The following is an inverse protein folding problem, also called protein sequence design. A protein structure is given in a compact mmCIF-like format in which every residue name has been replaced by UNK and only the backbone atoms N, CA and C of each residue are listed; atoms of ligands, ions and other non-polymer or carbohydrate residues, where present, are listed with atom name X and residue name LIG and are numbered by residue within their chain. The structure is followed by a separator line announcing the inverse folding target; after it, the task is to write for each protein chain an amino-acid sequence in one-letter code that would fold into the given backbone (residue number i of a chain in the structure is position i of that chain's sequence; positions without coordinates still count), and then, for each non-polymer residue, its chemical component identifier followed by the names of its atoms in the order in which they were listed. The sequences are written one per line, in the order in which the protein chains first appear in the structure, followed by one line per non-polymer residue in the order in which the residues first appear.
data_IF_643878950933
#
_entry.id   IF_643878950933
#
_cell.length_a   1.000
_cell.length_b   1.000
_cell.length_c   1.000
_cell.angle_alpha   90.00
_cell.angle_beta   90.00
_cell.angle_gamma   90.00
#
_symmetry.space_group_name_H-M   'P 1'
#
loop_
_entity.id
_entity.type
_entity.pdbx_description
1 polymer ?
#
# COMPACT_ATOMS: atom_id res chain seq x y z
N UNK A 1 1.55 80.63 49.98
CA UNK A 1 1.52 79.15 49.63
C UNK A 1 1.64 78.97 48.33
N UNK A 2 2.35 77.99 48.28
CA UNK A 2 3.59 77.95 47.05
C UNK A 2 2.50 77.29 45.68
N UNK A 3 3.35 77.54 44.56
CA UNK A 3 2.96 77.27 43.38
C UNK A 3 3.60 75.68 43.60
N UNK A 4 2.73 75.32 42.11
CA UNK A 4 3.60 73.72 41.27
C UNK A 4 2.19 73.32 40.76
N UNK A 5 1.93 72.54 39.62
CA UNK A 5 3.14 72.93 38.43
C UNK A 5 3.20 71.19 37.81
N UNK A 6 2.25 70.73 36.50
CA UNK A 6 2.49 70.00 35.52
C UNK A 6 1.66 68.45 35.70
N UNK A 7 0.97 68.35 35.12
CA UNK A 7 1.56 66.97 34.02
C UNK A 7 0.62 66.51 33.17
N UNK A 8 0.87 66.87 32.07
CA UNK A 8 0.49 66.33 30.41
C UNK A 8 1.00 65.27 30.30
N UNK A 9 -0.01 63.67 30.09
CA UNK A 9 0.84 62.53 29.38
C UNK A 9 -0.31 62.65 28.42
N UNK A 10 0.63 62.01 26.80
CA UNK A 10 -0.13 61.81 25.60
C UNK A 10 -0.15 60.05 25.94
N UNK A 11 -1.38 59.83 25.22
CA UNK A 11 -1.13 58.46 24.54
C UNK A 11 -0.47 57.85 23.83
N UNK A 12 0.71 57.10 23.93
CA UNK A 12 1.61 56.31 22.72
C UNK A 12 0.95 55.50 22.35
N UNK A 13 0.36 55.54 21.27
CA UNK A 13 -0.25 53.83 20.99
C UNK A 13 1.03 53.51 19.88
N UNK A 14 1.55 52.41 20.63
CA UNK A 14 2.35 51.36 19.86
C UNK A 14 2.23 50.92 18.44
N UNK A 15 2.84 51.70 17.47
CA UNK A 15 3.44 50.63 16.65
C UNK A 15 3.19 49.32 16.66
N UNK A 16 2.52 47.68 16.27
CA UNK A 16 2.94 46.75 16.25
C UNK A 16 3.50 46.68 14.33
N UNK A 17 4.85 45.98 14.48
CA UNK A 17 5.49 45.91 13.64
C UNK A 17 5.20 44.08 13.29
N UNK A 18 4.07 43.79 12.80
CA UNK A 18 3.58 42.18 12.15
C UNK A 18 4.88 41.36 11.83
N UNK A 19 5.74 40.86 12.52
CA UNK A 19 6.49 40.48 11.56
C UNK A 19 5.89 39.00 11.17
N UNK A 20 5.89 39.18 9.76
CA UNK A 20 5.40 37.81 8.82
C UNK A 20 6.10 36.83 9.03
N UNK A 21 6.09 35.89 9.96
CA UNK A 21 6.71 34.37 9.77
C UNK A 21 6.40 33.87 8.61
N UNK A 22 7.24 34.09 7.63
CA UNK A 22 7.22 32.91 6.17
C UNK A 22 7.33 31.44 7.30
N UNK A 23 6.47 30.64 7.60
CA UNK A 23 6.53 29.39 7.74
C UNK A 23 7.00 28.83 6.34
N UNK A 24 7.81 27.63 6.28
CA UNK A 24 7.86 27.26 4.92
C UNK A 24 6.69 26.19 4.76
N UNK A 25 5.87 26.29 3.97
CA UNK A 25 4.46 25.64 3.64
C UNK A 25 5.39 23.96 3.40
N UNK A 26 4.97 23.03 4.44
CA UNK A 26 4.82 21.91 4.46
C UNK A 26 4.11 21.77 3.08
N UNK A 27 4.49 20.42 2.57
CA UNK A 27 3.74 20.27 1.64
C UNK A 27 2.83 18.91 2.51
N UNK A 28 1.18 19.34 2.36
CA UNK A 28 0.48 18.81 2.83
C UNK A 28 0.27 17.44 2.54
N UNK A 29 0.68 16.24 3.29
CA UNK A 29 0.36 15.14 3.03
C UNK A 29 -1.05 14.56 2.95
N UNK A 30 -1.74 14.53 2.14
CA UNK A 30 -2.99 13.88 1.98
C UNK A 30 -3.26 12.73 2.96
N UNK A 31 -4.15 12.33 4.09
CA UNK A 31 -4.79 11.37 4.76
C UNK A 31 -4.17 10.27 4.13
N UNK A 32 -3.82 9.09 5.00
CA UNK A 32 -3.52 7.07 4.00
C UNK A 32 -5.05 7.42 3.76
N UNK A 33 -4.89 6.76 2.53
CA UNK A 33 -5.98 5.91 1.88
C UNK A 33 -6.17 4.64 2.63
N UNK A 34 -7.30 4.12 2.62
CA UNK A 34 -7.96 2.78 3.59
C UNK A 34 -8.82 1.99 3.22
N UNK A 35 -8.90 0.53 2.83
CA UNK A 35 -9.66 -0.02 2.20
C UNK A 35 -10.32 -0.62 3.25
N UNK A 36 -11.49 -0.35 4.00
CA UNK A 36 -12.57 -1.19 5.19
C UNK A 36 -13.55 -2.42 4.51
N UNK A 37 -13.29 -3.00 3.75
CA UNK A 37 -14.26 -3.72 2.93
C UNK A 37 -15.77 -3.87 3.87
N UNK A 38 -16.05 -3.13 4.52
CA UNK A 38 -17.47 -2.61 4.91
C UNK A 38 -18.86 -2.18 4.20
N UNK A 39 -17.97 -1.72 3.01
CA UNK A 39 -18.91 -1.15 2.02
C UNK A 39 -18.61 -1.90 0.71
N UNK A 40 -18.54 -2.88 1.18
CA UNK A 40 -19.03 -4.44 -0.07
C UNK A 40 -19.58 -5.56 0.92
N UNK A 41 -21.23 -5.92 0.57
CA UNK A 41 -21.32 -7.12 0.58
C UNK A 41 -20.73 -8.70 0.75
N UNK A 42 -21.15 -9.24 1.79
CA UNK A 42 -20.67 -10.67 2.17
C UNK A 42 -20.63 -11.15 1.22
N UNK A 43 -19.77 -11.88 0.53
CA UNK A 43 -19.47 -13.33 -0.30
C UNK A 43 -19.17 -12.53 -1.21
N UNK A 44 -18.78 -11.06 -1.27
CA UNK A 44 -18.10 -10.18 -2.93
C UNK A 44 -16.80 -10.47 -2.98
N UNK A 45 -16.41 -10.93 -3.78
CA UNK A 45 -14.97 -11.02 -4.28
C UNK A 45 -14.45 -9.25 -4.76
N UNK A 46 -13.29 -9.40 -3.61
CA UNK A 46 -12.70 -8.02 -3.79
C UNK A 46 -11.55 -8.25 -5.13
N UNK A 47 -11.90 -7.31 -5.95
CA UNK A 47 -11.02 -7.27 -7.28
C UNK A 47 -10.57 -5.64 -7.36
N UNK A 48 -10.99 -4.68 -8.42
CA UNK A 48 -11.23 -3.46 -8.34
C UNK A 48 -12.10 -2.45 -7.72
N UNK A 49 -12.13 -2.69 -6.80
CA UNK A 49 -13.53 -1.63 -6.04
C UNK A 49 -12.60 -0.85 -5.44
N UNK A 50 -11.57 -0.59 -5.07
CA UNK A 50 -10.85 0.00 -4.13
C UNK A 50 -9.83 0.60 -5.20
N UNK A 51 -9.51 0.53 -6.59
CA UNK A 51 -9.28 1.04 -7.47
C UNK A 51 -8.84 2.87 -7.65
N UNK A 52 -9.94 3.53 -7.21
CA UNK A 52 -9.95 4.96 -6.82
C UNK A 52 -9.83 5.51 -5.55
N UNK A 53 -9.56 4.30 -5.04
CA UNK A 53 -9.61 4.90 -3.26
C UNK A 53 -8.21 6.09 -2.93
N UNK A 54 -8.55 7.06 -2.58
CA UNK A 54 -7.40 8.16 -2.44
C UNK A 54 -7.58 9.14 -3.84
N UNK A 55 -8.49 8.95 -4.80
CA UNK A 55 -8.81 9.62 -5.82
C UNK A 55 -8.52 8.56 -7.11
N UNK A 56 -8.68 9.85 -8.29
CA UNK A 56 -8.35 9.10 -9.99
C UNK A 56 -7.14 8.13 -9.82
N UNK A 57 -7.03 6.71 -10.29
CA UNK A 57 -6.06 6.00 -10.27
C UNK A 57 -4.80 5.99 -9.36
N UNK A 58 -5.27 5.84 -7.65
CA UNK A 58 -4.46 6.57 -6.73
C UNK A 58 -4.61 4.83 -5.55
N UNK A 59 -5.67 4.44 -6.16
CA UNK A 59 -6.07 3.13 -4.77
C UNK A 59 -5.64 1.93 -5.71
N UNK A 60 -5.94 0.56 -5.40
CA UNK A 60 -5.56 -0.35 -4.69
C UNK A 60 -6.49 -1.64 -5.90
N UNK A 61 -6.04 -2.50 -6.26
CA UNK A 61 -6.92 -3.45 -6.96
C UNK A 61 -6.38 -5.08 -6.49
N UNK A 62 -6.90 -5.91 -6.30
CA UNK A 62 -6.82 -7.74 -5.68
C UNK A 62 -6.49 -8.05 -6.85
N UNK A 63 -5.75 -9.35 -6.32
CA UNK A 63 -5.77 -10.38 -7.61
C UNK A 63 -4.59 -10.20 -8.42
N UNK A 64 -3.71 -8.91 -8.11
CA UNK A 64 -2.98 -9.19 -9.18
C UNK A 64 -1.31 -9.05 -8.45
N UNK A 65 -0.77 -9.79 -9.05
CA UNK A 65 0.67 -10.44 -8.35
C UNK A 65 1.97 -10.40 -9.59
N UNK A 66 3.26 -9.56 -9.19
CA UNK A 66 4.10 -9.06 -10.20
C UNK A 66 4.45 -10.96 -10.54
N UNK A 67 5.08 -11.00 -12.03
CA UNK A 67 5.64 -11.83 -12.47
C UNK A 67 6.89 -12.42 -11.74
N UNK A 68 7.37 -13.85 -11.02
CA UNK A 68 6.63 -15.01 -11.46
C UNK A 68 5.86 -15.88 -10.88
N UNK A 69 5.66 -14.81 -9.82
CA UNK A 69 4.02 -15.27 -8.94
C UNK A 69 3.09 -15.10 -9.46
N UNK A 70 1.96 -16.23 -9.40
CA UNK A 70 0.55 -15.91 -9.14
C UNK A 70 -0.29 -15.16 -7.80
N UNK A 71 -1.75 -14.69 -8.70
CA UNK A 71 -2.38 -14.15 -7.26
C UNK A 71 -3.17 -15.16 -6.38
N UNK A 72 -3.30 -16.43 -6.99
CA UNK A 72 -4.28 -17.29 -6.40
C UNK A 72 -6.26 -17.33 -6.07
N UNK A 73 -6.17 -16.16 -6.88
CA UNK A 73 -7.48 -15.47 -6.64
C UNK A 73 -7.77 -13.92 -5.76
N UNK A 74 -8.97 -13.58 -5.98
CA UNK A 74 -9.55 -12.55 -5.88
C UNK A 74 -9.89 -12.81 -4.10
N UNK A 75 -9.62 -11.99 -2.30
CA UNK A 75 -10.18 -12.56 -1.98
C UNK A 75 -11.55 -12.08 -1.56
N UNK A 76 -12.55 -12.81 -0.91
CA UNK A 76 -13.53 -12.41 -0.69
C UNK A 76 -14.05 -11.99 1.00
N UNK A 77 -14.95 -10.59 0.44
CA UNK A 77 -15.73 -10.18 1.76
C UNK A 77 -16.46 -11.42 2.76
N UNK A 78 -15.81 -11.15 4.12
CA UNK A 78 -16.35 -12.06 5.12
C UNK A 78 -17.03 -11.64 6.13
N UNK A 79 -18.21 -11.25 6.08
CA UNK A 79 -18.96 -10.90 7.36
C UNK A 79 -18.65 -11.47 9.00
N UNK A 80 -17.84 -10.87 9.81
CA UNK A 80 -17.38 -11.48 11.06
C UNK A 80 -18.06 -11.35 12.50
N UNK A 81 -18.79 -10.27 11.78
CA UNK A 81 -19.52 -9.41 13.09
C UNK A 81 -19.06 -8.30 13.79
N UNK A 82 -19.08 -7.12 14.18
CA UNK A 82 -19.05 -6.41 15.02
C UNK A 82 -17.83 -6.52 15.73
N UNK A 83 -16.65 -5.94 15.83
CA UNK A 83 -15.37 -5.87 17.01
C UNK A 83 -15.13 -7.33 16.90
N UNK A 84 -15.16 -8.16 15.81
CA UNK A 84 -13.85 -9.31 15.40
C UNK A 84 -12.98 -8.68 14.08
N UNK A 85 -14.00 -7.60 13.47
CA UNK A 85 -12.81 -6.86 12.74
C UNK A 85 -12.18 -5.96 13.38
N UNK A 86 -11.45 -4.93 12.62
CA UNK A 86 -10.65 -4.23 13.07
C UNK A 86 -11.24 -2.69 13.34
N UNK A 87 -11.98 -2.91 11.78
CA UNK A 87 -13.20 -1.69 11.60
C UNK A 87 -14.35 -2.75 10.96
N UNK A 88 -16.01 -1.76 11.37
CA UNK A 88 -17.00 -2.31 11.41
C UNK A 88 -17.29 -3.36 11.45
N UNK A 89 -17.43 -4.99 10.73
CA UNK A 89 -17.69 -5.77 10.69
C UNK A 89 -17.42 -6.94 9.71
N UNK A 90 -17.23 -6.27 8.55
CA UNK A 90 -16.52 -7.19 7.79
C UNK A 90 -14.78 -7.55 7.27
N UNK A 91 -14.34 -8.16 6.80
CA UNK A 91 -12.78 -8.19 6.51
C UNK A 91 -12.89 -9.06 5.02
N UNK A 92 -11.66 -8.92 3.96
CA UNK A 92 -11.37 -9.63 3.32
C UNK A 92 -10.48 -10.77 3.48
N UNK A 93 -11.45 -11.90 3.64
CA UNK A 93 -10.70 -13.41 3.40
C UNK A 93 -9.67 -13.72 2.55
N UNK A 94 -8.96 -14.59 2.46
CA UNK A 94 -8.47 -15.47 1.40
C UNK A 94 -9.78 -16.38 0.62
N UNK A 95 -9.57 -16.18 -0.82
CA UNK A 95 -10.38 -17.39 -1.56
C UNK A 95 -9.90 -18.98 -1.45
N UNK A 96 -10.32 -19.70 -1.50
CA UNK A 96 -10.40 -21.27 -1.83
C UNK A 96 -10.85 -21.78 -3.24
N UNK A 97 -11.14 -21.01 -3.94
CA UNK A 97 -12.41 -21.54 -4.92
C UNK A 97 -11.39 -21.97 -6.26
N UNK A 98 -10.35 -22.28 -6.06
CA UNK A 98 -9.80 -22.79 -7.11
C UNK A 98 -8.45 -23.45 -6.52
N UNK A 99 -8.44 -24.39 -5.59
CA UNK A 99 -7.35 -25.22 -5.25
C UNK A 99 -8.14 -26.35 -4.33
N UNK A 100 -7.56 -27.50 -4.44
CA UNK A 100 -7.52 -28.88 -3.75
C UNK A 100 -6.91 -28.71 -2.47
N UNK A 101 -7.59 -28.73 -1.57
CA UNK A 101 -6.89 -28.91 -0.14
C UNK A 101 -5.78 -29.27 0.43
N UNK A 102 -5.20 -30.00 -0.62
CA UNK A 102 -3.61 -30.73 -0.07
C UNK A 102 -2.58 -29.17 -0.80
N UNK A 103 -3.19 -28.68 -2.01
CA UNK A 103 -2.14 -27.91 -2.67
C UNK A 103 -2.67 -26.35 -2.17
N UNK A 104 -3.58 -25.80 -1.47
CA UNK A 104 -4.00 -24.47 -0.87
C UNK A 104 -2.99 -23.52 -0.05
N UNK A 105 -1.32 -23.88 -0.27
CA UNK A 105 -0.91 -22.77 -0.49
C UNK A 105 -0.91 -21.00 -0.89
N UNK A 106 -1.75 -19.90 -0.22
CA UNK A 106 -2.12 -18.57 -0.98
C UNK A 106 -2.22 -18.03 -0.02
N UNK A 107 -2.09 -16.62 -0.84
CA UNK A 107 -1.86 -15.47 -0.24
C UNK A 107 -2.35 -14.26 -0.64
N UNK A 108 -3.16 -13.07 -0.22
CA UNK A 108 -3.64 -12.52 -1.14
C UNK A 108 -2.93 -11.09 -1.25
N UNK A 109 -2.96 -10.80 -2.82
CA UNK A 109 -2.65 -10.57 -3.18
C UNK A 109 -2.52 -8.90 -3.54
N UNK A 110 -2.36 -7.95 -3.54
CA UNK A 110 -2.66 -6.09 -4.10
C UNK A 110 -1.97 -5.86 -4.78
N UNK A 111 -2.28 -5.01 -6.25
CA UNK A 111 -1.48 -4.43 -6.85
C UNK A 111 -1.99 -3.03 -6.68
N UNK A 112 -1.02 -1.94 -6.34
CA UNK A 112 -1.37 -0.18 -6.51
C UNK A 112 -0.75 0.13 -7.25
N UNK A 113 -2.13 1.15 -8.07
CA UNK A 113 -1.90 1.75 -9.15
C UNK A 113 -0.72 2.55 -9.09
N UNK A 114 -0.11 3.51 -8.15
CA UNK A 114 1.04 4.14 -8.15
C UNK A 114 2.02 3.40 -7.09
N UNK A 115 3.30 3.51 -7.34
CA UNK A 115 4.51 2.88 -5.91
C UNK A 115 3.91 4.04 -4.47
N UNK A 116 3.98 2.91 -3.88
CA UNK A 116 3.39 3.54 -2.43
C UNK A 116 4.72 3.28 -1.33
N UNK A 117 5.12 4.12 -0.11
CA UNK A 117 6.34 3.56 0.65
C UNK A 117 5.25 3.54 1.95
N UNK A 118 4.61 3.46 2.51
CA UNK A 118 3.88 3.07 3.66
C UNK A 118 2.39 2.10 3.43
N UNK A 119 2.58 1.01 4.03
CA UNK A 119 1.46 0.11 3.54
C UNK A 119 1.22 -0.85 4.95
N UNK A 120 0.50 -0.66 5.83
CA UNK A 120 -0.41 -1.22 6.96
C UNK A 120 -1.67 -2.06 6.85
N UNK A 121 -1.90 -2.97 7.31
CA UNK A 121 -2.90 -4.09 7.59
C UNK A 121 -3.05 -4.33 8.53
N UNK A 122 -4.53 -4.83 9.04
CA UNK A 122 -4.60 -5.91 10.08
C UNK A 122 -5.07 -7.15 9.34
N UNK A 123 -4.25 -8.14 10.74
CA UNK A 123 -4.61 -9.21 9.84
C UNK A 123 -5.09 -10.43 11.34
N UNK A 124 -5.81 -11.67 11.17
CA UNK A 124 -5.92 -12.59 11.75
C UNK A 124 -6.36 -13.88 11.10
N UNK A 125 -6.80 -14.42 11.99
CA UNK A 125 -7.11 -16.32 11.54
C UNK A 125 -8.49 -16.46 11.20
N UNK A 126 -9.09 -16.89 10.13
CA UNK A 126 -10.52 -17.88 10.91
C UNK A 126 -11.32 -17.91 12.35
N UNK A 127 -12.41 -17.18 12.32
CA UNK A 127 -12.80 -17.44 13.72
C UNK A 127 -12.82 -19.04 14.70
N UNK A 128 -13.37 -19.55 13.54
CA UNK A 128 -13.08 -21.10 13.70
C UNK A 128 -12.19 -22.39 13.62
N UNK A 129 -10.61 -21.30 13.06
CA UNK A 129 -9.84 -21.92 13.44
C UNK A 129 -9.22 -22.33 14.63
N UNK A 130 -8.85 -23.64 14.90
CA UNK A 130 -8.07 -24.04 16.37
C UNK A 130 -6.17 -23.89 16.49
N UNK A 131 -6.14 -23.24 15.29
CA UNK A 131 -4.45 -23.32 15.36
C UNK A 131 -3.83 -21.82 15.06
N UNK A 132 -2.54 -21.30 15.79
CA UNK A 132 -1.91 -20.44 15.33
C UNK A 132 -1.45 -20.60 14.12
N UNK A 133 -1.18 -19.14 13.46
CA UNK A 133 -0.24 -18.72 12.21
C UNK A 133 0.76 -17.59 12.05
N UNK A 134 1.52 -17.24 11.80
CA UNK A 134 2.79 -16.17 11.75
C UNK A 134 2.87 -15.63 10.72
N UNK A 135 1.41 -14.78 9.72
CA UNK A 135 1.54 -14.04 8.66
C UNK A 135 2.34 -12.94 8.99
N UNK A 136 2.68 -12.83 7.76
CA UNK A 136 3.82 -11.41 7.06
C UNK A 136 3.22 -11.20 6.12
N UNK A 137 3.35 -9.41 5.88
CA UNK A 137 3.28 -8.54 4.74
C UNK A 137 4.52 -8.27 4.29
N UNK A 138 4.75 -8.71 2.98
CA UNK A 138 5.74 -8.27 1.84
C UNK A 138 5.32 -7.45 0.67
N UNK A 139 6.42 -6.28 0.20
CA UNK A 139 6.13 -5.08 -0.46
C UNK A 139 7.02 -5.71 -1.80
N UNK A 140 6.42 -5.58 -2.94
CA UNK A 140 7.53 -5.47 -4.00
C UNK A 140 7.39 -4.29 -5.00
N UNK A 141 8.15 -4.46 -6.07
CA UNK A 141 8.37 -2.83 -6.44
C UNK A 141 7.78 -3.89 -7.96
N UNK A 142 7.53 -2.69 -9.37
CA UNK A 142 7.56 -3.12 -10.22
C UNK A 142 7.66 -4.25 -11.46
N UNK A 143 9.07 -4.49 -10.70
CA UNK A 143 9.95 -5.79 -11.70
C UNK A 143 9.44 -7.08 -10.59
N UNK A 144 8.80 -7.22 -9.40
CA UNK A 144 8.95 -8.31 -8.74
C UNK A 144 9.45 -8.39 -7.91
N UNK A 145 10.07 -7.81 -7.39
CA UNK A 145 11.90 -7.60 -6.82
C UNK A 145 10.97 -6.92 -5.54
N UNK A 146 11.45 -8.07 -4.05
CA UNK A 146 10.84 -7.89 -3.10
C UNK A 146 11.51 -6.67 -2.22
N UNK A 147 11.01 -5.18 -1.81
CA UNK A 147 11.63 -4.40 -1.46
C UNK A 147 10.97 -4.05 0.17
N UNK A 148 10.36 -4.69 0.81
CA UNK A 148 10.19 -4.59 2.07
C UNK A 148 9.26 -5.78 2.96
N UNK A 149 9.60 -6.21 4.28
CA UNK A 149 8.61 -7.05 4.57
C UNK A 149 8.64 -6.83 6.09
N UNK A 150 7.59 -7.23 6.81
CA UNK A 150 7.44 -7.36 8.71
C UNK A 150 7.96 -8.74 8.95
N UNK A 151 8.27 -8.28 9.81
CA UNK A 151 8.34 -9.98 10.97
C UNK A 151 7.17 -10.52 10.58
N UNK A 152 7.21 -12.05 11.17
CA UNK A 152 6.13 -12.99 11.44
C UNK A 152 5.40 -12.38 12.89
N UNK A 153 4.27 -12.23 12.46
CA UNK A 153 3.85 -12.03 14.41
C UNK A 153 2.34 -13.11 14.52
N UNK A 154 2.84 -13.71 15.58
CA UNK A 154 1.62 -14.80 15.92
C UNK A 154 -0.11 -14.05 16.37
N UNK A 155 -0.78 -15.09 14.98
CA UNK A 155 -2.01 -14.84 15.33
C UNK A 155 -2.95 -16.09 15.57
N UNK A 156 -3.94 -15.95 16.13
CA UNK A 156 -4.63 -17.11 16.54
C UNK A 156 -6.34 -17.23 16.58
N UNK A 157 -6.86 -18.70 15.96
CA UNK A 157 -8.11 -18.35 15.78
C UNK A 157 -9.08 -18.08 16.39
N UNK A 158 -9.94 -17.38 16.61
CA UNK A 158 -10.69 -16.71 17.32
C UNK A 158 -10.78 -15.66 18.41
N UNK A 159 -9.22 -15.07 18.10
CA UNK A 159 -8.81 -13.44 18.42
C UNK A 159 -9.13 -12.43 18.32
N UNK A 160 -9.90 -12.54 16.80
CA UNK A 160 -10.16 -11.65 15.95
C UNK A 160 -9.09 -11.00 15.03
N UNK A 161 -9.40 -10.33 14.16
CA UNK A 161 -8.81 -9.74 13.07
C UNK A 161 -7.88 -8.30 13.60
N UNK A 162 -7.48 -8.50 14.42
CA UNK A 162 -6.37 -7.09 15.24
C UNK A 162 -5.07 -7.13 15.08
N UNK A 163 -4.42 -8.17 14.81
CA UNK A 163 -3.05 -8.25 14.33
C UNK A 163 -2.15 -6.67 13.13
N UNK A 164 -2.02 -6.40 13.84
CA UNK A 164 -1.18 -4.71 12.55
C UNK A 164 -0.23 -5.46 12.05
N UNK A 165 0.06 -5.63 10.67
CA UNK A 165 1.56 -5.52 10.20
C UNK A 165 1.79 -4.66 8.90
N UNK A 166 2.83 -3.83 9.53
CA UNK A 166 2.75 -2.38 9.05
C UNK A 166 4.63 -2.45 8.13
N UNK A 167 4.61 -1.75 7.10
CA UNK A 167 6.09 -1.61 6.47
C UNK A 167 6.37 -0.65 5.96
N UNK A 168 7.46 0.55 6.53
CA UNK A 168 7.92 1.60 6.04
C UNK A 168 9.05 1.57 5.23
N UNK A 169 9.09 2.06 4.04
CA UNK A 169 10.19 1.84 2.80
C UNK A 169 10.55 3.45 2.91
N UNK A 170 12.36 3.38 2.43
CA UNK A 170 13.09 4.69 1.87
C UNK A 170 12.53 5.42 1.41
N UNK A 171 11.60 4.96 0.50
CA UNK A 171 11.08 5.74 -0.84
C UNK A 171 9.76 5.00 -1.40
N UNK A 172 9.53 5.79 -2.04
CA UNK A 172 8.51 5.60 -3.18
C UNK A 172 8.72 4.27 -3.82
N UNK A 173 8.36 2.57 -3.99
CA UNK A 173 8.49 1.97 -4.77
C UNK A 173 7.38 0.81 -4.47
N UNK A 174 7.09 0.51 -3.24
CA UNK A 174 5.93 -0.62 -3.07
C UNK A 174 4.99 -0.52 -4.31
N UNK A 175 4.81 -1.10 -5.45
CA UNK A 175 3.87 -1.64 -6.26
C UNK A 175 2.60 -2.60 -5.90
N UNK A 176 3.31 -3.76 -5.53
CA UNK A 176 2.25 -4.67 -4.94
C UNK A 176 2.95 -5.15 -3.29
N UNK A 177 1.86 -5.23 -2.72
CA UNK A 177 1.76 -6.04 -1.67
C UNK A 177 1.33 -7.66 -1.53
N UNK A 178 2.19 -8.47 -0.71
CA UNK A 178 1.64 -10.23 -0.62
C UNK A 178 1.32 -10.26 1.28
N UNK A 179 -0.05 -10.61 1.45
CA UNK A 179 0.46 -11.14 2.72
C UNK A 179 0.09 -12.59 2.68
N UNK A 180 1.02 -13.41 3.56
CA UNK A 180 1.46 -14.63 3.47
C UNK A 180 0.93 -15.18 4.83
N UNK A 181 0.04 -16.63 4.83
CA UNK A 181 0.37 -16.89 5.92
C UNK A 181 1.17 -18.09 6.47
N UNK A 182 1.68 -19.20 7.54
CA UNK A 182 2.00 -20.23 7.42
C UNK A 182 1.40 -21.18 7.05
N UNK A 183 1.40 -22.43 7.93
CA UNK A 183 0.44 -23.83 7.78
C UNK A 183 -1.07 -23.86 7.25
N UNK A 184 -1.06 -22.61 8.06
CA UNK A 184 -3.12 -22.55 8.06
C UNK A 184 -3.52 -21.35 7.30
N UNK A 185 -4.35 -21.81 6.36
CA UNK A 185 -4.85 -21.15 4.76
C UNK A 185 -5.74 -19.87 5.12
N UNK A 186 -6.37 -20.20 6.21
CA UNK A 186 -7.58 -19.33 6.54
C UNK A 186 -7.39 -17.48 7.07
N UNK A 187 -6.69 -16.99 6.69
CA UNK A 187 -6.40 -15.71 6.69
C UNK A 187 -7.42 -14.44 6.48
N UNK A 188 -7.75 -13.41 6.89
CA UNK A 188 -8.02 -12.62 6.57
C UNK A 188 -7.90 -10.83 6.94
N UNK A 189 -7.55 -10.40 6.27
CA UNK A 189 -6.99 -8.76 6.29
C UNK A 189 -8.24 -8.24 6.30
N UNK A 190 -8.00 -6.81 6.94
CA UNK A 190 -8.83 -5.64 7.48
C UNK A 190 -7.89 -4.04 7.24
N UNK A 191 -8.69 -3.39 6.81
CA UNK A 191 -7.64 -2.15 6.93
C UNK A 191 -6.61 -1.23 5.81
N UNK A 192 -6.90 -2.48 4.91
CA UNK A 192 -5.40 -1.49 3.64
C UNK A 192 -5.44 -0.66 3.99
N UNK A 193 -4.17 -0.19 4.50
CA UNK A 193 -4.08 1.27 4.53
C UNK A 193 -2.73 1.99 3.96
N UNK A 194 -2.55 2.55 3.22
CA UNK A 194 -1.69 3.10 2.35
C UNK A 194 -1.31 4.58 1.89
N UNK A 195 -0.01 5.04 1.84
CA UNK A 195 0.15 6.52 2.01
C UNK A 195 -0.40 6.83 0.66
N UNK A 196 -1.17 8.41 0.45
CA UNK A 196 -2.16 9.09 -0.43
C UNK A 196 -1.16 10.34 -0.77
N UNK A 197 -0.20 10.53 -1.09
CA UNK A 197 0.76 12.05 -1.19
C UNK A 197 0.05 12.66 -2.09
N UNK A 198 -0.14 13.90 -1.94
CA UNK A 198 -1.48 15.01 -2.79
C UNK A 198 -0.33 15.34 -3.90
N UNK A 199 0.72 15.01 -4.24
CA UNK A 199 1.53 15.16 -5.73
C UNK A 199 2.30 13.46 -5.72
N UNK A 200 1.76 12.62 -6.44
CA UNK A 200 2.02 11.44 -6.99
C UNK A 200 3.33 11.50 -6.89
N UNK A 201 4.75 10.36 -6.94
CA UNK A 201 5.84 10.38 -7.39
C UNK A 201 5.36 10.72 -9.21
N UNK A 202 6.70 10.97 -10.41
CA UNK A 202 6.24 10.96 -11.51
C UNK A 202 6.13 9.55 -11.75
N UNK A 203 5.67 8.87 -12.79
CA UNK A 203 6.06 7.71 -12.97
C UNK A 203 7.26 7.37 -13.86
N UNK A 204 7.88 6.59 -13.19
CA UNK A 204 9.14 6.09 -13.70
C UNK A 204 8.99 5.07 -15.17
N UNK A 205 8.83 5.18 -16.21
CA UNK A 205 9.29 4.62 -17.24
C UNK A 205 10.85 4.78 -17.76
N UNK A 206 11.71 3.73 -16.70
CA UNK A 206 13.09 3.11 -17.45
C UNK A 206 12.92 2.28 -18.50
N UNK A 207 12.74 2.83 -19.65
CA UNK A 207 12.86 1.83 -21.02
C UNK A 207 14.29 1.53 -20.82
N UNK A 208 14.37 0.03 -20.22
CA UNK A 208 15.80 -1.30 -20.44
C UNK A 208 15.54 -1.31 -21.82
N UNK A 209 16.48 -0.43 -22.89
CA UNK A 209 17.28 -0.74 -24.25
C UNK A 209 17.86 -2.39 -24.35
N UNK A 210 16.85 -3.06 -24.83
CA UNK A 210 17.23 -4.56 -25.04
C UNK A 210 18.39 -3.61 -26.50
N UNK A 211 19.82 -4.44 -26.19
CA UNK A 211 20.83 -4.23 -27.35
C UNK A 211 20.26 -4.98 -28.26
N UNK A 212 19.78 -4.46 -29.89
CA UNK A 212 19.83 -5.47 -30.53
C UNK A 212 20.79 -6.39 -31.18
N UNK A 213 20.74 -7.66 -31.00
CA UNK A 213 21.53 -8.47 -31.42
C UNK A 213 21.64 -8.22 -33.23
N UNK A 214 22.49 -7.31 -33.34
CA UNK A 214 22.66 -7.18 -34.62
C UNK A 214 23.02 -8.96 -35.58
N UNK A 215 22.41 -9.53 -36.18
CA UNK A 215 22.74 -10.83 -37.31
C UNK A 215 24.17 -10.03 -37.77
N UNK A 216 25.32 -10.92 -37.44
CA UNK A 216 26.82 -10.42 -38.29
C UNK A 216 26.54 -10.33 -39.38
N UNK A 217 27.14 -9.27 -39.37
CA UNK A 217 27.44 -8.74 -41.23
C UNK A 217 28.65 -9.63 -41.31
N UNK A 218 28.93 -10.57 -42.24
CA UNK A 218 29.83 -11.45 -42.44
C UNK A 218 29.62 -12.16 -43.88
N UNK A 219 30.02 -11.49 -45.17
CA UNK A 219 29.29 -11.72 -46.15
C UNK A 219 30.57 -11.15 -47.30
N UNK A 220 31.80 -10.97 -46.95
CA UNK A 220 32.80 -10.62 -48.26
C UNK A 220 32.50 -11.20 -49.62
N UNK A 221 31.41 -10.34 -50.39
CA UNK A 221 31.55 -10.85 -51.74
C UNK A 221 32.80 -10.06 -52.47
N UNK A 222 33.57 -10.65 -52.67
CA UNK A 222 34.81 -10.57 -53.91
C UNK A 222 34.44 -10.84 -55.33
N UNK A 223 34.54 -9.62 -55.57
CA UNK A 223 34.22 -8.85 -57.50
C UNK A 223 35.38 -9.12 -57.69
N UNK A 224 36.09 -9.93 -58.14
CA UNK A 224 36.98 -10.20 -59.38
C UNK A 224 36.67 -10.00 -60.56
N UNK A 225 37.13 -8.44 -60.96
CA UNK A 225 37.29 -8.17 -62.64
C UNK A 225 38.27 -8.58 -62.48
N UNK A 226 38.55 -9.80 -63.87
CA UNK A 226 39.16 -9.43 -65.12
C UNK A 226 38.73 -9.26 -66.53
N UNK A 227 40.12 -8.64 -67.07
CA UNK A 227 39.73 -8.33 -68.94
C UNK A 227 39.41 -9.11 -69.58
#
# INVERSE_FOLDING_TARGET
MGIGGGAVRGKAGLLSVACLLLLPAGTARAADAVATFDDLVAGTAVSSQYHNLGGPDRGLDFNQAPQPYSSGGAPHVLDVGAGTAQSGSHVAERSFQNCTPEFCAGSIWGHFTYAKQHVSLYVGLHQSSMFSDAPTLKLFDASGDQVGYTGSATVFGGAGYHTQLSVNLPSQQAVYFQVTGGSHSEIAIDDVSFDNPATPPPADFKLKARPLISPGSSATRSCRARP
#
